data_IF_982143172387
#
_entry.id   IF_982143172387
#
_cell.length_a   1.000
_cell.length_b   1.000
_cell.length_c   1.000
_cell.angle_alpha   90.00
_cell.angle_beta   90.00
_cell.angle_gamma   90.00
#
_symmetry.space_group_name_H-M   'P 1'
#
loop_
_entity.id
_entity.type
_entity.pdbx_description
1 polymer ?
#
# COMPACT_ATOMS: atom_id res chain seq x y z
N UNK A 1 2.34 6.04 -4.05
CA UNK A 1 3.59 6.40 -3.24
C UNK A 1 4.99 6.59 -3.54
N UNK A 2 5.27 5.58 -3.81
CA UNK A 2 6.75 5.27 -4.72
C UNK A 2 7.13 6.33 -5.89
N UNK A 3 6.43 6.15 -6.92
CA UNK A 3 5.85 7.22 -7.84
C UNK A 3 6.18 8.47 -7.64
N UNK A 4 6.41 9.16 -6.67
CA UNK A 4 5.66 10.83 -6.11
C UNK A 4 6.34 11.14 -5.12
N UNK A 5 7.15 12.46 -4.84
CA UNK A 5 7.63 12.76 -3.76
C UNK A 5 5.93 13.32 -2.76
N UNK A 6 6.63 12.87 -1.38
CA UNK A 6 5.47 12.83 -0.48
C UNK A 6 5.38 14.21 0.26
N UNK A 7 4.21 14.34 0.51
CA UNK A 7 4.41 16.30 1.23
C UNK A 7 4.19 15.85 2.88
N UNK A 8 5.42 14.97 3.02
CA UNK A 8 5.86 15.14 4.54
C UNK A 8 5.83 16.44 5.52
N UNK A 9 6.04 17.40 4.95
CA UNK A 9 6.01 18.43 5.66
C UNK A 9 4.56 18.92 6.31
N UNK A 10 3.70 18.78 5.34
CA UNK A 10 2.27 18.78 5.71
C UNK A 10 1.57 17.50 6.41
N UNK A 11 2.43 16.75 6.68
CA UNK A 11 2.18 15.35 7.49
C UNK A 11 0.94 14.61 6.41
N UNK A 12 1.59 14.28 4.97
CA UNK A 12 0.49 14.21 3.67
C UNK A 12 1.63 12.81 3.55
N UNK A 13 0.57 11.51 3.29
CA UNK A 13 1.37 10.67 2.12
C UNK A 13 0.95 10.81 0.85
N UNK A 14 0.32 11.97 0.48
CA UNK A 14 0.10 12.31 -0.84
C UNK A 14 1.44 12.92 -1.55
N UNK A 15 1.50 12.85 -2.30
CA UNK A 15 2.16 13.42 -3.66
C UNK A 15 2.37 15.26 -3.67
N UNK A 16 3.27 15.99 -3.36
CA UNK A 16 3.89 17.22 -3.93
C UNK A 16 3.12 17.75 -5.15
N UNK A 17 2.04 19.11 -4.82
CA UNK A 17 1.42 19.26 -6.11
C UNK A 17 2.50 19.28 -7.56
N UNK A 18 1.96 18.64 -8.50
CA UNK A 18 2.92 18.86 -10.11
C UNK A 18 3.77 17.48 -9.78
N UNK A 19 4.02 17.01 -8.57
CA UNK A 19 4.73 15.48 -8.32
C UNK A 19 4.41 14.43 -8.47
N UNK A 20 3.20 14.23 -9.12
CA UNK A 20 2.57 12.70 -9.41
C UNK A 20 3.55 11.97 -10.25
N UNK A 21 4.16 10.90 -9.94
CA UNK A 21 4.24 9.92 -11.16
C UNK A 21 5.93 10.37 -11.73
N UNK A 22 6.51 11.49 -11.22
CA UNK A 22 7.80 11.96 -11.40
C UNK A 22 8.79 11.13 -11.22
N UNK A 23 8.79 9.70 -10.51
CA UNK A 23 10.01 9.04 -9.80
C UNK A 23 10.28 9.76 -8.34
N UNK A 24 11.04 8.92 -8.18
CA UNK A 24 12.41 9.25 -7.06
C UNK A 24 13.74 8.01 -6.76
N UNK A 25 14.65 8.46 -6.07
CA UNK A 25 15.35 7.77 -5.37
C UNK A 25 14.94 7.47 -3.73
N UNK A 26 14.84 6.22 -3.54
CA UNK A 26 14.40 5.92 -2.61
C UNK A 26 15.93 6.00 -1.59
N UNK A 27 16.11 6.73 -0.67
CA UNK A 27 16.58 6.84 0.50
C UNK A 27 16.25 6.11 2.29
N UNK A 28 16.74 5.48 2.72
CA UNK A 28 16.17 5.37 3.92
C UNK A 28 16.30 3.36 4.09
N UNK A 29 16.08 3.46 5.96
CA UNK A 29 16.07 2.18 6.65
C UNK A 29 14.37 1.98 6.64
N UNK A 30 14.51 0.42 6.26
CA UNK A 30 13.22 -0.33 6.57
C UNK A 30 13.60 -1.07 7.98
N UNK A 31 12.38 -0.47 8.69
CA UNK A 31 11.97 -1.15 10.16
C UNK A 31 12.75 -1.54 10.95
N UNK A 32 14.10 -2.08 10.75
CA UNK A 32 14.98 -2.89 11.99
C UNK A 32 16.19 -1.89 12.22
N UNK A 33 16.11 -1.34 11.23
CA UNK A 33 17.99 -0.32 10.24
C UNK A 33 18.09 -0.90 9.50
N UNK A 34 17.91 -1.93 8.37
CA UNK A 34 18.26 -2.32 7.44
C UNK A 34 17.66 -1.68 6.48
N UNK A 35 19.26 -1.02 5.39
CA UNK A 35 19.42 -0.25 4.46
C UNK A 35 18.62 -0.93 3.42
N UNK A 36 17.26 -1.16 2.83
CA UNK A 36 16.77 -1.86 2.38
C UNK A 36 16.81 -1.46 0.64
N UNK A 37 16.32 0.22 1.17
CA UNK A 37 16.21 0.77 -0.53
C UNK A 37 17.12 1.51 -0.85
N UNK A 38 18.21 1.88 -0.33
CA UNK A 38 19.47 2.96 -0.80
C UNK A 38 19.54 2.85 -2.34
N UNK A 39 19.28 3.53 -3.11
CA UNK A 39 19.68 3.40 -4.73
C UNK A 39 18.32 2.63 -5.13
N UNK A 40 17.55 2.29 -4.72
CA UNK A 40 16.56 1.89 -5.43
C UNK A 40 15.72 3.33 -6.36
N UNK A 41 15.61 2.62 -7.57
CA UNK A 41 14.85 4.23 -8.34
C UNK A 41 13.28 3.97 -8.61
N UNK A 42 12.78 4.79 -8.06
CA UNK A 42 11.49 4.35 -8.74
C UNK A 42 11.50 5.55 -9.70
N UNK A 43 11.09 4.70 -11.06
CA UNK A 43 11.33 5.64 -12.17
C UNK A 43 10.23 6.80 -12.73
N UNK A 44 10.33 7.79 -13.58
CA UNK A 44 9.45 8.61 -13.85
C UNK A 44 8.56 7.92 -14.81
N UNK A 45 7.09 7.59 -14.35
CA UNK A 45 6.23 7.59 -15.14
C UNK A 45 5.44 8.50 -15.33
N UNK A 46 6.04 9.43 -15.62
CA UNK A 46 4.79 10.88 -16.46
C UNK A 46 5.10 10.61 -18.24
N UNK A 47 3.80 10.94 -18.60
CA UNK A 47 4.33 11.20 -20.31
C UNK A 47 5.46 11.88 -20.81
N UNK A 48 6.46 12.12 -20.07
CA UNK A 48 7.89 12.45 -20.83
C UNK A 48 8.41 11.67 -21.76
N UNK A 49 8.44 12.26 -22.53
CA UNK A 49 8.98 11.48 -24.08
C UNK A 49 10.71 10.88 -23.60
N UNK A 50 11.18 11.68 -22.86
CA UNK A 50 12.99 11.52 -22.62
C UNK A 50 13.22 10.71 -21.21
N UNK A 51 12.53 11.42 -20.28
CA UNK A 51 12.95 10.43 -18.79
C UNK A 51 11.95 9.91 -17.98
N UNK A 52 10.58 10.15 -18.58
CA UNK A 52 9.75 9.17 -18.41
C UNK A 52 9.10 8.10 -19.09
N UNK A 53 7.74 7.66 -19.13
CA UNK A 53 7.04 6.65 -19.56
C UNK A 53 6.37 7.46 -20.99
N UNK A 54 6.45 8.72 -21.82
CA UNK A 54 5.89 8.44 -22.71
C UNK A 54 6.11 8.37 -24.05
N UNK A 55 7.02 7.47 -24.03
CA UNK A 55 7.79 6.70 -25.48
C UNK A 55 6.70 5.15 -25.10
N UNK A 56 6.91 4.83 -23.68
CA UNK A 56 6.23 3.22 -23.63
C UNK A 56 5.12 2.57 -24.38
N UNK A 57 4.62 1.90 -24.96
CA UNK A 57 3.39 0.72 -25.33
C UNK A 57 2.78 0.79 -24.53
N UNK A 58 1.41 0.19 -24.37
CA UNK A 58 0.33 -0.25 -23.22
C UNK A 58 0.72 -1.66 -23.25
N UNK A 59 1.20 -2.41 -23.90
CA UNK A 59 2.01 -3.65 -23.34
C UNK A 59 3.18 -3.87 -23.24
N UNK A 60 4.12 -2.78 -22.42
CA UNK A 60 5.28 -2.35 -21.80
C UNK A 60 4.67 -2.10 -20.24
N UNK A 61 3.34 -1.36 -20.21
CA UNK A 61 3.15 -1.00 -19.04
C UNK A 61 2.41 -2.03 -18.45
N UNK A 62 1.80 -2.70 -19.14
CA UNK A 62 1.02 -4.30 -18.65
C UNK A 62 2.14 -5.23 -18.49
N UNK A 63 3.04 -5.41 -19.13
CA UNK A 63 4.17 -5.85 -18.37
C UNK A 63 5.17 -6.28 -17.14
N UNK A 64 5.14 -4.26 -17.12
CA UNK A 64 5.47 -3.54 -15.72
C UNK A 64 4.88 -4.02 -14.37
N UNK A 65 3.69 -3.77 -15.03
CA UNK A 65 2.46 -3.75 -13.58
C UNK A 65 2.01 -5.10 -13.24
N UNK A 66 1.63 -5.98 -14.35
CA UNK A 66 1.76 -7.12 -13.72
C UNK A 66 2.74 -8.85 -13.70
N UNK A 67 4.00 -8.05 -14.51
CA UNK A 67 4.85 -9.25 -14.56
C UNK A 67 6.25 -8.76 -14.07
N UNK A 68 6.27 -7.24 -13.18
CA UNK A 68 7.48 -6.98 -12.70
C UNK A 68 8.38 -7.01 -13.72
N UNK A 69 8.31 -6.56 -15.33
CA UNK A 69 9.43 -6.75 -16.44
C UNK A 69 9.32 -5.08 -16.73
N UNK A 70 10.16 -4.54 -16.61
CA UNK A 70 10.56 -2.97 -17.28
C UNK A 70 10.35 -3.17 -18.58
N UNK A 71 10.11 -1.65 -18.88
CA UNK A 71 10.03 -1.09 -20.91
C UNK A 71 11.44 -1.73 -21.48
N UNK A 72 12.52 -2.28 -20.84
CA UNK A 72 13.69 -2.58 -21.11
C UNK A 72 13.71 -4.06 -20.82
N UNK A 73 12.99 -4.43 -20.29
CA UNK A 73 13.24 -6.19 -20.46
C UNK A 73 13.94 -6.56 -19.13
N UNK A 74 14.28 -5.23 -18.34
CA UNK A 74 14.83 -5.68 -17.11
C UNK A 74 13.99 -6.16 -15.74
N UNK A 75 14.45 -7.10 -15.33
CA UNK A 75 13.49 -7.37 -14.06
C UNK A 75 13.11 -5.99 -12.98
N UNK A 76 11.88 -5.74 -12.62
CA UNK A 76 11.52 -4.90 -11.23
C UNK A 76 12.05 -5.38 -9.77
N UNK A 77 12.26 -4.39 -9.34
CA UNK A 77 12.21 -4.76 -7.30
C UNK A 77 10.96 -5.54 -7.19
N UNK A 78 10.26 -6.11 -6.57
CA UNK A 78 9.36 -6.61 -5.63
C UNK A 78 8.47 -5.64 -5.03
N UNK A 79 9.31 -4.29 -4.65
CA UNK A 79 8.69 -3.09 -3.78
C UNK A 79 7.57 -2.84 -4.93
N UNK A 80 8.06 -2.52 -6.02
CA UNK A 80 6.78 -2.52 -7.27
C UNK A 80 5.80 -4.09 -7.00
N UNK A 81 4.75 -3.61 -6.34
CA UNK A 81 3.89 -4.95 -5.76
C UNK A 81 3.32 -5.45 -7.30
N UNK A 82 3.50 -5.59 -8.49
CA UNK A 82 3.17 -6.83 -9.09
C UNK A 82 2.78 -7.91 -9.18
N UNK A 83 3.03 -8.52 -8.25
CA UNK A 83 3.19 -9.92 -7.03
C UNK A 83 1.18 -9.59 -7.28
N UNK A 84 1.26 -8.64 -6.45
CA UNK A 84 -0.66 -8.32 -6.00
C UNK A 84 -1.22 -7.37 -7.51
N UNK A 85 -0.78 -6.99 -8.44
CA UNK A 85 -1.35 -6.37 -9.49
C UNK A 85 -1.17 -7.15 -10.57
N UNK A 86 -0.86 -7.94 -10.45
CA UNK A 86 -1.12 -9.70 -11.27
C UNK A 86 -2.37 -9.72 -11.55
N UNK A 87 -3.11 -9.65 -10.79
CA UNK A 87 -4.25 -10.15 -10.50
C UNK A 87 -5.22 -9.34 -11.30
N UNK A 88 -4.65 -7.67 -11.51
CA UNK A 88 -5.49 -6.80 -11.94
C UNK A 88 -6.80 -7.27 -13.27
N UNK A 89 -7.86 -6.68 -13.37
CA UNK A 89 -8.81 -7.08 -14.40
C UNK A 89 -8.17 -6.28 -15.92
N UNK A 90 -8.01 -6.83 -17.53
CA UNK A 90 -7.70 -5.86 -18.33
C UNK A 90 -7.95 -4.33 -18.68
N UNK A 91 -9.66 -3.92 -17.81
CA UNK A 91 -10.04 -2.90 -17.53
C UNK A 91 -9.59 -1.90 -16.78
N UNK A 92 -9.40 -2.52 -15.40
CA UNK A 92 -8.65 -1.82 -14.67
C UNK A 92 -6.92 -1.48 -14.84
N UNK A 93 -6.57 -1.91 -15.31
CA UNK A 93 -4.72 -1.89 -15.75
C UNK A 93 -5.06 -0.93 -17.10
N UNK A 94 -5.93 -1.26 -18.06
CA UNK A 94 -6.34 -0.03 -18.98
C UNK A 94 -6.40 1.46 -18.50
N UNK A 95 -7.38 1.29 -17.45
CA UNK A 95 -7.50 2.41 -16.51
C UNK A 95 -6.75 3.34 -16.17
N UNK A 96 -5.87 2.43 -15.77
CA UNK A 96 -4.39 2.74 -14.67
C UNK A 96 -3.17 3.61 -15.79
N UNK A 97 -3.46 3.14 -17.21
CA UNK A 97 -2.34 3.50 -17.84
C UNK A 97 -3.22 4.49 -18.79
N UNK A 98 -4.41 4.98 -18.64
CA UNK A 98 -5.21 6.15 -19.22
C UNK A 98 -4.94 7.21 -18.28
N UNK A 99 -4.66 7.05 -16.65
CA UNK A 99 -4.76 7.65 -16.20
C UNK A 99 -3.38 7.98 -15.85
N UNK A 100 -2.75 7.31 -15.59
CA UNK A 100 -0.44 7.59 -16.49
C UNK A 100 -0.51 8.40 -17.75
N UNK A 101 -1.06 8.31 -18.76
CA UNK A 101 -0.74 9.43 -19.59
C UNK A 101 -1.42 10.54 -19.57
N UNK A 102 -2.60 10.37 -18.59
CA UNK A 102 -3.22 12.43 -18.73
C UNK A 102 -2.42 12.79 -17.63
N UNK A 103 -1.41 12.45 -16.65
CA UNK A 103 -0.45 13.57 -15.85
C UNK A 103 0.36 14.17 -16.91
N UNK A 104 0.45 15.30 -16.27
CA UNK A 104 1.34 16.61 -17.31
C UNK A 104 2.97 15.84 -16.87
N UNK A 105 3.18 16.13 -18.38
CA UNK A 105 4.75 15.49 -18.25
C UNK A 105 5.60 16.45 -17.69
N UNK A 106 6.51 15.63 -16.89
CA UNK A 106 7.33 16.42 -15.92
C UNK A 106 8.78 15.75 -16.31
N UNK A 107 10.06 16.34 -16.95
CA UNK A 107 11.19 15.81 -17.24
C UNK A 107 11.69 16.12 -16.11
N UNK A 108 12.57 14.54 -15.44
CA UNK A 108 12.80 14.41 -14.18
C UNK A 108 13.87 13.15 -14.67
N UNK A 109 15.59 13.62 -14.76
CA UNK A 109 16.05 12.53 -15.17
C UNK A 109 17.02 12.12 -13.52
N UNK A 110 16.50 10.70 -13.54
CA UNK A 110 17.08 9.72 -12.55
C UNK A 110 18.01 9.21 -13.12
N UNK A 111 18.76 8.70 -11.69
CA UNK A 111 20.00 8.04 -12.20
C UNK A 111 19.58 6.74 -12.13
N UNK A 112 19.99 5.95 -13.05
CA UNK A 112 19.87 3.98 -13.51
C UNK A 112 20.39 3.79 -12.15
N UNK A 113 19.66 2.79 -12.17
CA UNK A 113 19.84 1.83 -10.45
C UNK A 113 20.95 1.54 -10.44
N UNK A 114 21.73 1.72 -9.31
CA UNK A 114 22.55 1.04 -9.10
C UNK A 114 22.10 0.03 -7.62
N UNK A 115 22.14 -0.83 -7.78
CA UNK A 115 21.64 -1.73 -6.51
C UNK A 115 22.67 -3.35 -6.86
N UNK A 116 23.33 -3.69 -6.03
CA UNK A 116 23.94 -4.96 -5.81
C UNK A 116 23.93 -5.92 -5.71
N UNK A 117 22.63 -6.16 -5.17
CA UNK A 117 21.57 -7.29 -4.60
C UNK A 117 20.92 -7.75 -5.88
N UNK A 118 20.86 -9.22 -6.02
CA UNK A 118 19.90 -10.26 -7.04
C UNK A 118 18.31 -9.70 -6.40
N UNK A 119 17.58 -9.22 -7.31
CA UNK A 119 16.31 -9.06 -6.94
C UNK A 119 15.53 -10.68 -7.14
N UNK A 120 15.48 -11.78 -6.51
CA UNK A 120 14.44 -12.74 -6.54
C UNK A 120 13.14 -11.72 -6.55
N UNK A 121 12.38 -12.42 -7.61
CA UNK A 121 10.46 -12.50 -7.87
C UNK A 121 9.95 -13.14 -7.13
N UNK A 122 9.92 -12.31 -5.47
CA UNK A 122 8.96 -13.24 -4.67
C UNK A 122 7.41 -12.74 -4.77
N UNK A 123 6.69 -14.09 -5.21
CA UNK A 123 4.98 -13.65 -6.06
C UNK A 123 4.24 -14.00 -4.53
N UNK A 124 5.20 -13.81 -3.29
CA UNK A 124 3.68 -13.91 -2.41
C UNK A 124 2.70 -14.88 -1.98
N UNK A 125 2.54 -15.99 -2.28
CA UNK A 125 1.88 -16.68 -2.88
C UNK A 125 0.81 -17.05 -1.44
N UNK A 126 1.59 -17.26 -0.59
CA UNK A 126 1.35 -17.21 0.84
C UNK A 126 0.40 -16.26 1.59
N UNK A 127 0.53 -14.96 1.01
CA UNK A 127 -0.80 -13.66 1.06
C UNK A 127 -2.03 -14.00 0.01
N UNK A 128 -1.99 -14.91 -0.46
CA UNK A 128 -3.02 -14.92 -0.96
C UNK A 128 -4.07 -15.02 -0.40
N UNK A 129 -5.16 -13.93 -0.34
CA UNK A 129 -6.14 -14.70 0.47
C UNK A 129 -7.46 -15.36 -0.17
N UNK A 130 -7.87 -16.10 0.83
CA UNK A 130 -8.70 -16.59 0.95
C UNK A 130 -10.10 -16.19 0.84
N UNK A 131 -11.19 -17.03 -0.93
CA UNK A 131 -12.10 -16.70 -0.82
C UNK A 131 -13.14 -17.57 -0.81
N UNK A 132 -14.00 -17.62 -0.19
CA UNK A 132 -14.84 -18.86 -0.28
C UNK A 132 -15.83 -18.91 -1.89
N UNK A 133 -16.12 -20.52 -2.17
CA UNK A 133 -16.06 -20.89 -3.53
C UNK A 133 -17.76 -20.15 -3.90
N UNK A 134 -18.77 -20.22 -2.82
CA UNK A 134 -19.98 -19.91 -2.96
C UNK A 134 -20.07 -18.39 -2.57
N UNK A 135 -19.27 -17.88 -2.66
CA UNK A 135 -19.46 -16.09 -1.88
C UNK A 135 -19.99 -15.18 -3.09
N UNK A 136 -20.86 -14.58 -2.63
CA UNK A 136 -21.16 -13.14 -2.90
C UNK A 136 -20.98 -12.50 -3.76
N UNK A 137 -21.24 -11.91 -5.24
CA UNK A 137 -20.71 -10.53 -5.92
C UNK A 137 -20.08 -9.88 -5.42
N UNK A 138 -20.77 -9.70 -4.33
CA UNK A 138 -19.95 -8.02 -3.47
C UNK A 138 -18.93 -8.50 -2.94
N UNK A 139 -18.70 -10.11 -1.87
CA UNK A 139 -17.75 -10.60 -1.65
C UNK A 139 -16.61 -10.64 -2.54
N UNK A 140 -16.20 -11.43 -3.59
CA UNK A 140 -15.85 -11.50 -4.58
C UNK A 140 -15.39 -10.11 -5.22
N UNK A 141 -15.85 -8.70 -5.37
CA UNK A 141 -15.63 -7.92 -5.27
C UNK A 141 -14.75 -7.55 -4.22
N UNK A 142 -14.82 -7.26 -2.84
CA UNK A 142 -14.79 -6.69 -1.70
C UNK A 142 -13.00 -7.92 -2.00
N UNK A 143 -12.71 -8.98 -2.28
CA UNK A 143 -11.58 -9.65 -2.36
C UNK A 143 -10.76 -9.55 -3.20
N UNK A 144 -11.15 -8.81 -4.59
CA UNK A 144 -10.30 -8.55 -5.53
C UNK A 144 -9.46 -7.08 -5.30
N UNK A 145 -10.80 -6.09 -4.18
CA UNK A 145 -10.18 -5.00 -4.52
C UNK A 145 -8.74 -5.24 -3.19
N UNK A 146 -9.11 -5.59 -2.51
CA UNK A 146 -8.53 -6.37 -0.76
C UNK A 146 -7.02 -6.71 -0.94
N UNK A 147 -7.05 -7.43 -2.79
CA UNK A 147 -5.96 -8.17 -2.85
C UNK A 147 -4.91 -6.83 -3.77
N UNK A 148 -5.63 -6.11 -4.82
CA UNK A 148 -4.73 -4.85 -5.23
C UNK A 148 -4.55 -4.06 -4.48
N UNK A 149 -5.25 -3.70 -3.56
CA UNK A 149 -4.83 -2.49 -1.92
C UNK A 149 -3.74 -3.13 -1.37
N UNK A 150 -3.63 -4.40 -1.54
CA UNK A 150 -2.44 -5.06 -0.27
C UNK A 150 -2.90 -5.26 0.88
N UNK A 151 -4.07 -4.88 1.26
CA UNK A 151 -4.71 -4.68 3.10
C UNK A 151 -3.57 -6.21 3.51
N UNK A 152 -4.00 -7.29 2.88
CA UNK A 152 -2.97 -8.55 3.52
C UNK A 152 -1.84 -8.09 3.82
N UNK A 153 -0.87 -7.33 3.26
CA UNK A 153 0.68 -7.48 3.25
C UNK A 153 0.58 -6.90 4.17
N UNK A 154 0.09 -5.45 4.68
CA UNK A 154 0.32 -4.85 5.85
C UNK A 154 -0.19 -5.16 7.40
N UNK A 155 -1.36 -5.39 6.77
CA UNK A 155 -2.37 -6.20 8.12
C UNK A 155 -1.95 -7.42 8.51
N UNK A 156 -0.77 -8.47 7.75
CA UNK A 156 -0.32 -10.20 8.52
C UNK A 156 0.78 -9.67 8.94
N UNK A 157 1.17 -10.38 9.89
CA UNK A 157 2.62 -9.90 10.95
C UNK A 157 3.38 -10.78 10.15
N UNK A 158 4.51 -10.58 10.26
CA UNK A 158 5.86 -10.92 10.21
C UNK A 158 6.65 -12.06 11.07
N UNK A 159 7.08 -13.02 10.81
CA UNK A 159 7.99 -13.57 11.85
C UNK A 159 9.30 -13.30 11.83
N UNK A 160 10.74 -13.86 12.77
CA UNK A 160 11.96 -12.76 12.68
C UNK A 160 13.16 -13.15 11.51
N UNK A 161 11.93 -13.99 10.83
CA UNK A 161 12.94 -14.30 9.25
C UNK A 161 12.12 -13.93 8.63
N UNK A 162 11.21 -12.93 8.33
CA UNK A 162 10.92 -11.94 7.30
C UNK A 162 9.53 -13.31 6.54
N UNK A 163 9.12 -14.16 7.31
CA UNK A 163 7.69 -14.79 6.22
C UNK A 163 6.65 -14.14 7.03
N UNK A 164 5.48 -14.42 6.54
CA UNK A 164 4.44 -14.14 6.48
C UNK A 164 3.65 -14.87 7.74
N UNK A 165 3.33 -14.74 8.68
CA UNK A 165 2.60 -15.50 9.51
C UNK A 165 0.80 -15.92 8.93
N UNK A 166 0.55 -16.45 8.01
CA UNK A 166 -0.76 -16.68 7.24
C UNK A 166 -1.46 -16.86 8.17
N UNK A 167 -1.58 -17.65 9.03
CA UNK A 167 -2.17 -18.44 10.13
C UNK A 167 -2.97 -17.02 11.10
N UNK A 168 -2.02 -15.81 10.94
CA UNK A 168 -2.83 -14.34 11.60
C UNK A 168 -2.82 -13.52 10.35
N UNK A 169 -3.52 -14.32 8.75
CA UNK A 169 -3.48 -13.14 7.94
C UNK A 169 -4.69 -12.17 8.61
N UNK A 170 -4.60 -10.83 7.87
CA UNK A 170 -5.37 -9.26 8.26
C UNK A 170 -5.03 -9.45 9.98
N UNK A 171 -4.53 -10.19 11.02
CA UNK A 171 -4.53 -9.89 12.52
C UNK A 171 -3.78 -8.99 12.63
N UNK A 172 -3.15 -8.22 11.93
CA UNK A 172 -2.35 -6.36 12.23
C UNK A 172 -0.69 -7.36 13.11
N UNK A 173 -0.50 -6.67 13.73
CA UNK A 173 0.93 -6.54 14.54
C UNK A 173 2.05 -6.30 14.05
N UNK A 174 1.93 -5.92 12.55
CA UNK A 174 3.35 -5.74 11.90
C UNK A 174 4.32 -4.40 12.46
N UNK A 175 4.93 -3.59 12.64
CA UNK A 175 5.66 -2.74 12.97
C UNK A 175 5.92 -1.91 12.19
N UNK A 176 6.19 -1.03 11.37
CA UNK A 176 6.11 -0.25 10.58
C UNK A 176 6.55 1.57 10.81
N UNK A 177 8.25 1.24 11.01
CA UNK A 177 8.97 2.66 11.44
C UNK A 177 9.16 3.48 9.45
N UNK A 178 9.28 4.53 10.16
CA UNK A 178 9.43 5.62 8.95
C UNK A 178 9.24 7.35 9.23
N UNK A 179 9.30 8.09 8.35
CA UNK A 179 9.15 9.75 8.91
C UNK A 179 7.93 10.08 9.78
N UNK A 180 6.82 8.93 9.78
CA UNK A 180 5.96 9.26 10.48
C UNK A 180 5.94 8.34 11.74
N UNK A 181 7.02 8.35 12.48
CA UNK A 181 7.19 7.39 13.51
C UNK A 181 7.29 5.84 13.54
N UNK A 182 6.91 5.31 14.12
CA UNK A 182 6.86 3.86 14.56
C UNK A 182 5.47 3.71 14.82
N UNK A 183 4.75 2.72 13.81
CA UNK A 183 3.27 2.27 13.74
C UNK A 183 3.22 1.17 13.77
N UNK A 184 2.29 0.34 14.57
CA UNK A 184 1.86 -0.98 14.59
C UNK A 184 0.21 -1.12 13.38
N UNK A 185 0.21 -2.36 12.94
CA UNK A 185 -0.87 -2.00 12.05
C UNK A 185 -1.60 -2.93 12.74
N UNK A 186 -2.65 -2.09 13.12
CA UNK A 186 -4.12 -2.92 13.95
C UNK A 186 -4.51 -4.33 12.96
N UNK A 187 -5.48 -4.86 14.12
CA UNK A 187 -6.45 -6.56 13.56
C UNK A 187 -7.67 -5.53 13.04
N UNK A 188 -7.63 -6.16 11.69
CA UNK A 188 -8.73 -5.79 10.61
C UNK A 188 -9.87 -7.41 10.62
N UNK A 189 -9.58 -8.13 11.44
CA UNK A 189 -10.47 -8.99 11.47
C UNK A 189 -11.46 -9.24 11.99
N UNK A 190 -12.67 -9.98 12.05
CA UNK A 190 -14.01 -10.20 12.87
C UNK A 190 -13.64 -10.07 14.53
N UNK A 191 -12.18 -10.37 14.80
CA UNK A 191 -12.61 -11.02 16.34
C UNK A 191 -12.61 -9.49 17.28
N UNK A 192 -12.83 -9.78 18.73
CA UNK A 192 -13.16 -8.64 19.72
C UNK A 192 -11.94 -7.66 19.81
N UNK A 193 -10.55 -8.12 19.40
CA UNK A 193 -9.62 -7.50 19.01
C UNK A 193 -9.26 -7.23 18.20
N UNK A 194 -9.80 -7.02 16.96
CA UNK A 194 -10.10 -6.41 16.01
C UNK A 194 -11.64 -5.26 15.28
N UNK A 195 -11.61 -5.32 14.65
CA UNK A 195 -13.17 -4.18 13.89
C UNK A 195 -13.79 -5.19 14.08
N UNK A 196 -14.39 -6.78 15.42
CA UNK A 196 -15.69 -6.88 15.44
C UNK A 196 -16.68 -6.16 15.77
N UNK A 197 -16.50 -4.69 16.55
CA UNK A 197 -17.91 -3.55 16.52
C UNK A 197 -17.56 -2.23 15.10
N UNK A 198 -16.95 -2.69 14.45
CA UNK A 198 -17.41 -1.89 13.45
C UNK A 198 -19.14 -2.41 12.57
N UNK A 199 -19.70 -1.59 12.20
CA UNK A 199 -20.62 -2.21 11.12
C UNK A 199 -20.09 -1.28 9.57
N UNK A 200 -20.89 -1.12 8.60
CA UNK A 200 -20.83 -0.76 7.25
C UNK A 200 -20.11 0.84 7.73
N UNK A 201 -21.25 1.45 8.15
CA UNK A 201 -21.13 2.84 8.33
C UNK A 201 -20.24 3.61 8.44
N UNK A 202 -19.53 2.71 9.77
CA UNK A 202 -18.26 3.16 10.39
C UNK A 202 -17.30 3.16 9.99
N UNK A 203 -17.01 1.78 9.46
CA UNK A 203 -15.95 1.43 8.47
C UNK A 203 -15.84 2.33 6.96
N UNK A 204 -17.12 2.63 6.57
CA UNK A 204 -16.27 3.96 5.36
C UNK A 204 -16.36 4.69 6.06
N UNK A 205 -16.80 5.76 7.39
CA UNK A 205 -16.56 6.41 8.07
C UNK A 205 -14.99 6.72 7.97
N UNK A 206 -14.54 5.56 8.35
CA UNK A 206 -12.87 5.25 9.06
C UNK A 206 -12.57 5.90 7.73
N UNK A 207 -12.60 5.07 6.58
CA UNK A 207 -11.42 4.88 5.75
C UNK A 207 -11.59 6.36 4.93
N UNK A 208 -13.02 6.92 4.82
CA UNK A 208 -13.33 8.33 4.34
C UNK A 208 -12.83 9.76 4.97
N UNK A 209 -12.32 9.65 6.32
CA UNK A 209 -11.98 10.65 7.14
C UNK A 209 -10.63 10.49 7.76
N UNK A 210 -10.08 9.24 7.79
CA UNK A 210 -9.03 9.31 8.62
C UNK A 210 -9.39 8.87 9.92
N UNK A 211 -10.13 8.28 10.58
CA UNK A 211 -10.37 8.46 11.65
C UNK A 211 -11.22 7.03 12.54
N UNK A 212 -10.23 6.35 12.81
CA UNK A 212 -10.68 4.62 13.52
C UNK A 212 -11.69 5.07 14.90
N UNK A 213 -12.52 3.90 14.60
CA UNK A 213 -13.50 3.13 16.08
C UNK A 213 -14.76 5.05 16.14
N UNK A 214 -15.32 5.44 15.47
CA UNK A 214 -16.26 6.34 14.54
C UNK A 214 -15.63 7.78 15.25
N UNK A 215 -14.51 8.36 14.99
CA UNK A 215 -13.71 9.37 15.74
C UNK A 215 -13.02 9.42 16.80
N UNK A 216 -12.96 8.28 17.29
CA UNK A 216 -11.61 8.63 18.59
C UNK A 216 -10.34 8.58 18.47
N UNK A 217 -9.85 7.82 17.15
CA UNK A 217 -8.30 7.80 16.54
C UNK A 217 -7.89 8.08 15.30
N UNK A 218 -7.44 8.81 14.87
CA UNK A 218 -6.67 9.55 13.64
C UNK A 218 -5.74 8.46 13.77
N UNK A 219 -5.55 7.85 12.43
CA UNK A 219 -5.08 6.91 11.33
C UNK A 219 -3.62 7.65 11.01
N UNK A 220 -2.74 7.09 11.19
CA UNK A 220 -1.38 7.52 10.85
C UNK A 220 -1.08 7.61 9.30
N UNK A 221 -0.52 8.43 8.64
CA UNK A 221 -0.62 8.17 7.53
C UNK A 221 0.10 7.48 6.19
N UNK A 222 0.45 6.61 7.16
CA UNK A 222 1.07 5.47 6.62
C UNK A 222 0.02 4.36 5.78
N UNK A 223 -1.12 4.17 6.66
CA UNK A 223 -1.87 3.63 6.47
C UNK A 223 -2.42 4.68 5.02
N UNK A 224 -2.81 4.37 3.47
CA UNK A 224 -2.54 4.90 2.70
C UNK A 224 -4.49 5.42 2.25
N UNK A 225 -4.99 6.04 3.82
CA UNK A 225 -6.86 6.34 3.44
C UNK A 225 -6.70 7.43 2.75
N UNK A 226 -6.16 8.04 2.80
CA UNK A 226 -6.21 9.55 1.54
C UNK A 226 -6.55 9.02 -0.09
N UNK A 227 -5.63 8.02 -0.01
CA UNK A 227 -5.51 7.27 -1.69
C UNK A 227 -7.09 6.64 -1.36
N UNK A 228 -7.91 5.40 -0.60
CA UNK A 228 -8.55 4.45 -0.82
C UNK A 228 -9.87 5.67 -0.65
N UNK A 229 -9.59 6.59 0.57
CA UNK A 229 -11.14 7.65 0.29
C UNK A 229 -11.64 8.23 -0.90
N UNK A 230 -11.23 7.50 -2.25
CA UNK A 230 -11.50 8.16 -3.52
C UNK A 230 -12.16 6.99 -4.21
N UNK A 231 -12.33 5.53 -3.58
CA UNK A 231 -12.96 4.65 -3.79
C UNK A 231 -14.74 4.55 -3.82
N UNK A 232 -15.29 4.19 -4.57
CA UNK A 232 -16.98 4.11 -4.54
C UNK A 232 -17.30 3.73 -3.06
N UNK A 233 -18.85 4.01 -2.94
CA UNK A 233 -19.04 3.37 -1.24
C UNK A 233 -19.73 2.18 -1.35
N UNK A 234 -19.74 1.16 -3.15
CA UNK A 234 -19.91 0.06 -3.10
C UNK A 234 -18.46 -0.37 -3.12
N UNK A 235 -17.52 0.13 -3.60
CA UNK A 235 -16.14 -0.49 -3.24
C UNK A 235 -15.86 -0.94 -1.77
N UNK A 236 -15.71 0.14 -0.84
CA UNK A 236 -15.85 0.39 0.67
C UNK A 236 -16.62 -0.37 1.41
N UNK A 237 -18.21 -0.60 0.75
CA UNK A 237 -18.63 -1.64 1.34
C UNK A 237 -18.44 -3.21 1.12
N UNK A 238 -17.82 -3.48 -0.27
CA UNK A 238 -17.30 -4.90 -0.96
C UNK A 238 -16.42 -5.22 0.28
N UNK A 239 -15.50 -4.28 0.40
CA UNK A 239 -14.13 -4.62 1.30
C UNK A 239 -14.59 -4.79 2.39
N UNK A 240 -15.31 -4.24 3.24
CA UNK A 240 -15.79 -4.45 4.57
C UNK A 240 -16.37 -5.97 4.34
N UNK A 241 -17.34 -6.14 3.31
CA UNK A 241 -18.46 -7.57 3.14
C UNK A 241 -17.44 -8.76 3.29
N UNK A 242 -16.44 -8.39 2.58
CA UNK A 242 -15.08 -9.47 2.27
C UNK A 242 -14.49 -9.57 3.79
N UNK A 243 -13.97 -8.51 4.42
CA UNK A 243 -13.54 -8.20 5.76
C UNK A 243 -14.28 -8.80 7.01
N UNK A 244 -15.32 -8.97 6.86
CA UNK A 244 -16.49 -9.39 7.38
C UNK A 244 -16.22 -11.32 7.37
N UNK A 245 -15.87 -11.79 6.73
CA UNK A 245 -15.64 -13.79 5.88
C UNK A 245 -14.69 -14.12 6.43
N UNK A 246 -13.29 -13.21 6.26
CA UNK A 246 -12.05 -13.62 7.07
C UNK A 246 -12.30 -14.37 8.72
N UNK A 247 -11.40 -15.45 8.69
CA UNK A 247 -11.38 -15.70 9.61
C UNK A 247 -11.16 -15.24 11.15
N UNK A 248 -11.65 -14.99 12.20
CA UNK A 248 -11.53 -14.20 13.33
C UNK A 248 -9.95 -14.03 14.02
N UNK A 249 -9.06 -13.43 14.25
CA UNK A 249 -7.56 -13.95 14.60
C UNK A 249 -7.71 -13.05 16.15
N UNK A 250 -7.77 -13.79 16.81
CA UNK A 250 -7.59 -13.18 18.23
C UNK A 250 -6.30 -12.54 18.56
N UNK A 251 -6.08 -11.46 17.83
CA UNK A 251 -4.36 -10.60 18.16
C UNK A 251 -4.48 -9.26 18.95
N UNK A 252 -4.20 -9.37 19.99
CA UNK A 252 -4.40 -7.38 20.76
C UNK A 252 -3.55 -6.74 20.24
N UNK A 253 -3.43 -6.07 19.04
CA UNK A 253 -2.08 -4.95 18.47
C UNK A 253 -2.15 -3.71 20.26
N UNK A 254 -0.89 -3.42 20.49
CA UNK A 254 -0.87 -2.57 21.82
C UNK A 254 -0.16 -1.34 20.62
N UNK A 255 -1.30 -0.67 20.87
CA UNK A 255 -0.91 1.02 20.58
C UNK A 255 -1.41 2.18 21.64
N UNK A 256 -0.94 1.34 22.75
CA UNK A 256 -0.85 2.50 23.53
C UNK A 256 0.06 3.48 24.04
N UNK A 257 1.46 3.42 23.18
CA UNK A 257 2.67 3.73 23.34
C UNK A 257 2.33 5.31 22.96
N UNK A 258 3.10 6.10 23.50
CA UNK A 258 2.73 7.68 22.92
C UNK A 258 3.47 7.85 21.71
N UNK A 259 2.73 8.86 20.99
CA UNK A 259 3.41 9.09 19.43
C UNK A 259 4.45 10.00 19.71
N UNK A 260 5.44 9.54 18.52
CA UNK A 260 7.00 10.09 18.65
C UNK A 260 6.66 11.58 18.12
N UNK A 261 7.46 12.78 18.03
CA UNK A 261 8.18 14.12 17.26
C UNK A 261 8.20 13.27 15.76
N UNK A 262 7.77 13.74 14.78
CA UNK A 262 8.61 13.68 13.48
C UNK A 262 9.20 14.78 13.09
N UNK A 263 10.63 14.86 12.98
CA UNK A 263 11.30 16.04 12.64
C UNK A 263 10.88 16.29 11.15
N UNK A 264 10.71 15.21 10.32
CA UNK A 264 10.33 15.64 9.07
C UNK A 264 9.19 16.49 8.68
N UNK A 265 7.96 16.29 9.21
CA UNK A 265 6.46 16.95 8.67
C UNK A 265 6.13 17.41 10.48
N UNK A 266 6.82 17.77 11.23
CA UNK A 266 6.90 18.13 12.23
C UNK A 266 5.16 18.22 13.08
N UNK A 267 4.81 16.97 12.57
CA UNK A 267 3.55 16.67 13.77
C UNK A 267 4.63 15.21 14.49
N UNK A 268 3.40 14.83 15.12
CA UNK A 268 3.44 13.16 16.45
C UNK A 268 3.11 12.30 15.44
N UNK A 269 3.69 11.36 15.28
CA UNK A 269 3.24 9.73 14.80
C UNK A 269 3.49 9.09 15.42
N UNK A 270 2.83 7.72 15.36
CA UNK A 270 3.42 6.39 16.16
C UNK A 270 1.88 5.79 16.84
N UNK A 271 2.22 4.74 17.83
CA UNK A 271 1.28 4.45 18.21
C UNK A 271 0.32 5.14 18.85
N UNK A 272 -0.41 4.33 19.75
CA UNK A 272 -1.48 5.30 20.60
C UNK A 272 -2.53 5.55 19.50
N UNK A 273 -3.18 6.46 19.60
CA UNK A 273 -4.32 7.55 18.77
C UNK A 273 -3.69 7.57 17.59
N UNK A 274 -2.60 7.70 17.31
CA UNK A 274 -2.04 8.19 15.79
C UNK A 274 -2.06 6.86 14.78
N UNK A 275 -1.73 5.91 15.49
CA UNK A 275 -1.67 4.57 14.47
C UNK A 275 -3.29 3.90 13.72
#
# INVERSE_FOLDING_TARGET
MCHGEQDYAHGSSLPLPGRKGVGKVLKGELYDGTVAFDGLVCPNITPDKETGAGAWSDAQFERAIRHGIGHDGRELADYMPYAFFRSMTDEDVASVIVYIRSLPAVRNPLPKRNVSFEIKVDLHPELEPKLAADASEQVKHGWYLVRIAQCNDCHTPYDEEGKARTEMMFGGGQRMAGPWGDVVTPNITSDPTGISHYDEAMFLKTIRTGHASGGVRELNTFMPYRYFRNMTDEDLKAIFAYLRTVPPVKHRVDNSEASTYCPICRQKHGFGDKN
#
